data_IF_931246584523
#
_entry.id   IF_931246584523
#
_cell.length_a   1.000
_cell.length_b   1.000
_cell.length_c   1.000
_cell.angle_alpha   90.00
_cell.angle_beta   90.00
_cell.angle_gamma   90.00
#
_symmetry.space_group_name_H-M   'P 1'
#
loop_
_entity.id
_entity.type
_entity.pdbx_description
1 polymer ?
#
# COMPACT_ATOMS: atom_id res chain seq x y z
N UNK A 1 9.19 -9.89 12.76
CA UNK A 1 9.58 -11.24 13.20
C UNK A 1 8.88 -12.04 13.38
N UNK A 2 8.45 -13.68 12.74
CA UNK A 2 7.22 -14.14 13.86
C UNK A 2 7.54 -15.42 14.31
N UNK A 3 8.08 -15.73 15.51
CA UNK A 3 8.31 -16.38 16.51
C UNK A 3 8.11 -17.97 16.36
N UNK A 4 6.78 -18.06 16.14
CA UNK A 4 6.04 -19.83 15.82
C UNK A 4 6.75 -20.17 14.31
N UNK A 5 6.89 -19.13 13.20
CA UNK A 5 6.98 -19.85 11.98
C UNK A 5 8.58 -20.15 12.32
N UNK A 6 9.67 -19.22 13.10
CA UNK A 6 11.05 -19.41 12.86
C UNK A 6 11.26 -20.80 14.24
N UNK A 7 10.17 -21.23 15.07
CA UNK A 7 10.26 -22.38 15.73
C UNK A 7 10.09 -23.59 14.96
N UNK A 8 9.41 -23.28 14.30
CA UNK A 8 8.83 -24.51 13.47
C UNK A 8 9.89 -25.09 12.02
N UNK A 9 10.46 -23.97 11.60
CA UNK A 9 11.38 -24.27 10.90
C UNK A 9 12.55 -24.95 11.80
N UNK A 10 12.90 -24.62 12.77
CA UNK A 10 14.28 -25.00 13.58
C UNK A 10 13.98 -26.36 14.00
N UNK A 11 12.57 -26.57 14.16
CA UNK A 11 12.67 -27.94 14.62
C UNK A 11 12.06 -29.14 12.93
N UNK A 12 12.54 -28.45 12.30
CA UNK A 12 12.29 -29.28 10.76
C UNK A 12 11.07 -29.03 10.01
N UNK A 13 10.08 -28.70 10.19
CA UNK A 13 8.73 -28.68 9.95
C UNK A 13 8.84 -27.24 8.48
N UNK A 14 8.70 -27.41 7.66
CA UNK A 14 8.84 -26.44 6.33
C UNK A 14 7.43 -25.79 6.38
N UNK A 15 7.84 -24.34 6.31
CA UNK A 15 6.50 -23.54 6.10
C UNK A 15 6.27 -23.73 4.46
N UNK A 16 4.52 -24.07 4.26
CA UNK A 16 3.94 -24.53 3.12
C UNK A 16 4.03 -22.42 2.71
N UNK A 17 3.43 -22.46 1.34
CA UNK A 17 3.86 -21.33 0.11
C UNK A 17 2.56 -20.38 0.85
N UNK A 18 1.55 -20.78 1.31
CA UNK A 18 0.48 -19.81 1.74
C UNK A 18 0.98 -18.83 3.24
N UNK A 19 1.91 -19.51 3.69
CA UNK A 19 2.78 -19.26 5.31
C UNK A 19 3.64 -18.32 5.08
N UNK A 20 4.89 -18.92 3.85
CA UNK A 20 5.81 -17.84 3.22
C UNK A 20 4.92 -16.76 2.91
N UNK A 21 3.99 -16.97 1.95
CA UNK A 21 3.77 -15.74 1.36
C UNK A 21 2.95 -14.60 1.99
N UNK A 22 2.30 -15.27 3.53
CA UNK A 22 2.26 -14.29 4.15
C UNK A 22 3.31 -13.70 5.64
N UNK A 23 4.53 -14.21 5.54
CA UNK A 23 5.48 -13.64 6.39
C UNK A 23 6.32 -13.05 5.24
N UNK A 24 6.14 -12.78 4.30
CA UNK A 24 6.99 -12.03 2.88
C UNK A 24 6.13 -10.61 3.09
N UNK A 25 4.94 -10.60 2.96
CA UNK A 25 4.02 -9.32 3.02
C UNK A 25 4.39 -8.97 4.29
N UNK A 26 4.38 -9.63 5.39
CA UNK A 26 4.43 -8.92 6.73
C UNK A 26 5.52 -8.22 6.63
N UNK A 27 6.68 -8.42 6.51
CA UNK A 27 7.71 -7.99 6.09
C UNK A 27 7.76 -6.74 4.90
N UNK A 28 7.23 -7.01 4.23
CA UNK A 28 6.89 -5.98 3.19
C UNK A 28 6.32 -4.42 4.18
N UNK A 29 5.00 -5.13 4.08
CA UNK A 29 4.45 -4.01 5.16
C UNK A 29 4.98 -3.05 6.26
N UNK A 30 6.28 -4.19 6.95
CA UNK A 30 6.56 -3.30 7.77
C UNK A 30 8.41 -2.66 7.60
N UNK A 31 8.39 -2.38 6.43
CA UNK A 31 9.66 -2.04 5.43
C UNK A 31 10.79 -2.70 5.80
N UNK A 32 11.12 -4.05 6.54
CA UNK A 32 11.96 -5.28 7.19
C UNK A 32 12.40 -5.68 5.86
N UNK A 33 11.76 -5.78 4.64
CA UNK A 33 12.37 -6.83 3.73
C UNK A 33 11.55 -6.35 2.30
N UNK A 34 12.18 -6.49 1.48
CA UNK A 34 12.13 -5.67 -0.10
C UNK A 34 12.31 -6.67 -1.01
N UNK A 35 10.62 -7.59 -1.19
CA UNK A 35 10.79 -8.46 -2.29
C UNK A 35 11.20 -8.06 -3.61
N UNK A 36 12.15 -8.97 -4.00
CA UNK A 36 12.85 -8.84 -5.40
C UNK A 36 12.40 -9.80 -6.36
N UNK A 37 11.86 -8.77 -7.79
CA UNK A 37 11.77 -9.68 -8.83
C UNK A 37 12.24 -9.48 -9.88
N UNK A 38 12.58 -10.40 -11.04
CA UNK A 38 13.02 -10.50 -12.25
C UNK A 38 12.77 -10.54 -13.62
N UNK A 39 13.19 -9.69 -14.65
CA UNK A 39 12.23 -10.14 -15.86
C UNK A 39 12.83 -8.97 -16.65
N UNK A 40 11.97 -9.38 -18.24
CA UNK A 40 12.80 -7.79 -19.14
C UNK A 40 10.88 -7.96 -19.88
N UNK A 41 10.72 -6.32 -19.54
CA UNK A 41 9.75 -5.97 -20.25
C UNK A 41 9.60 -6.11 -21.43
N UNK A 42 10.70 -5.19 -21.76
CA UNK A 42 10.46 -5.50 -23.51
C UNK A 42 10.87 -6.80 -23.89
N UNK A 43 11.44 -8.07 -23.62
CA UNK A 43 10.74 -9.40 -23.83
C UNK A 43 9.14 -9.98 -23.78
N UNK A 44 8.80 -9.32 -22.80
CA UNK A 44 7.28 -9.75 -22.37
C UNK A 44 7.94 -11.07 -21.59
N UNK A 45 8.69 -11.00 -20.18
CA UNK A 45 9.08 -11.65 -19.59
C UNK A 45 9.00 -11.44 -18.07
N UNK A 46 8.11 -11.63 -17.24
CA UNK A 46 7.85 -11.58 -15.45
C UNK A 46 7.03 -10.53 -15.46
N UNK A 47 6.28 -10.06 -16.39
CA UNK A 47 5.07 -8.86 -15.79
C UNK A 47 4.13 -9.37 -15.65
N UNK A 48 4.09 -11.00 -15.86
CA UNK A 48 2.81 -11.26 -15.12
C UNK A 48 2.92 -11.80 -13.83
N UNK A 49 3.95 -12.55 -13.42
CA UNK A 49 4.66 -12.68 -12.16
C UNK A 49 4.87 -11.63 -11.03
N UNK A 50 5.23 -10.49 -11.68
CA UNK A 50 5.34 -9.14 -10.82
C UNK A 50 3.98 -8.83 -10.64
N UNK A 51 2.88 -8.87 -11.58
CA UNK A 51 1.32 -8.23 -11.44
C UNK A 51 1.04 -9.50 -10.15
N UNK A 52 1.29 -10.21 -10.11
CA UNK A 52 0.78 -11.24 -8.79
C UNK A 52 1.51 -10.78 -7.29
N UNK A 53 3.18 -10.77 -8.09
CA UNK A 53 3.39 -10.21 -6.52
C UNK A 53 2.96 -9.15 -5.99
N UNK A 54 2.19 -8.03 -6.87
CA UNK A 54 2.13 -6.56 -6.51
C UNK A 54 0.51 -7.03 -5.60
N UNK A 55 -0.04 -8.11 -5.84
CA UNK A 55 -1.10 -8.75 -5.33
C UNK A 55 -0.82 -8.69 -3.79
N UNK A 56 -0.03 -9.99 -3.92
CA UNK A 56 0.68 -11.00 -2.97
C UNK A 56 0.90 -9.75 -1.63
N UNK A 57 1.53 -9.08 -2.16
CA UNK A 57 3.06 -8.38 -1.18
C UNK A 57 3.12 -6.67 -1.19
N UNK A 58 2.17 -6.16 -1.79
CA UNK A 58 1.81 -4.71 -1.77
C UNK A 58 0.57 -4.18 -1.35
N UNK A 59 0.66 -3.45 -0.17
CA UNK A 59 -0.21 -2.61 0.41
C UNK A 59 -1.70 -2.32 0.03
N UNK A 60 -2.73 -2.63 0.47
CA UNK A 60 -4.16 -2.56 -0.03
C UNK A 60 -4.11 -0.41 0.78
N UNK A 61 -5.38 0.16 1.03
CA UNK A 61 -5.65 1.42 1.92
C UNK A 61 -5.83 0.81 3.19
N UNK A 62 -6.32 -0.26 3.15
CA UNK A 62 -5.93 -0.97 5.36
C UNK A 62 -5.01 -1.05 5.06
N UNK A 63 -3.60 -1.29 4.75
CA UNK A 63 -2.70 -1.55 5.38
C UNK A 63 -1.77 -0.62 5.79
N UNK A 64 -2.57 0.74 5.28
CA UNK A 64 -1.20 1.67 5.44
C UNK A 64 -2.13 2.86 6.63
N UNK A 65 -1.25 3.39 7.49
CA UNK A 65 -1.63 4.11 8.85
C UNK A 65 -2.88 5.10 7.97
N UNK A 66 -3.46 5.71 8.80
CA UNK A 66 -4.13 6.89 8.64
C UNK A 66 -3.86 8.30 8.69
N UNK A 67 -3.94 8.95 7.30
CA UNK A 67 -3.34 10.19 7.44
C UNK A 67 -3.90 11.21 8.67
N UNK A 68 -3.16 12.17 8.52
CA UNK A 68 -3.44 13.27 9.43
C UNK A 68 -3.52 14.61 9.34
N UNK A 69 -4.10 15.09 8.94
CA UNK A 69 -5.01 16.41 8.69
C UNK A 69 -4.93 17.05 9.99
N UNK A 70 -5.29 18.50 9.68
CA UNK A 70 -5.38 19.43 9.98
C UNK A 70 -6.61 20.79 10.35
N UNK A 71 -7.07 20.93 11.04
CA UNK A 71 -8.50 22.06 11.47
C UNK A 71 -8.09 23.00 10.28
N UNK A 72 -9.12 23.27 9.02
CA UNK A 72 -9.25 24.60 8.61
C UNK A 72 -8.77 25.83 8.77
N UNK A 73 -7.48 26.66 8.63
CA UNK A 73 -7.20 27.79 9.61
C UNK A 73 -6.49 27.91 10.74
N UNK A 74 -5.98 26.52 10.91
CA UNK A 74 -5.01 26.58 12.20
C UNK A 74 -3.85 27.14 11.80
N UNK A 75 -3.17 28.09 11.70
CA UNK A 75 -2.17 28.50 11.52
C UNK A 75 -1.00 27.79 12.80
N UNK A 76 -1.03 26.68 12.95
CA UNK A 76 -0.23 26.01 13.88
C UNK A 76 0.42 24.37 13.12
N UNK A 77 -1.02 24.14 12.09
CA UNK A 77 -1.42 23.45 11.02
C UNK A 77 -0.85 22.00 12.21
N UNK A 78 -1.35 21.89 13.34
CA UNK A 78 -1.06 20.65 14.32
C UNK A 78 -2.11 19.51 13.79
N UNK A 79 -1.41 18.20 13.46
CA UNK A 79 -2.27 17.28 12.42
C UNK A 79 -2.63 16.17 13.53
N UNK A 80 -3.85 17.07 14.00
CA UNK A 80 -3.76 15.46 14.90
C UNK A 80 -5.99 15.34 14.38
N UNK A 81 -6.08 15.19 13.27
CA UNK A 81 -7.13 14.97 12.48
C UNK A 81 -6.96 13.31 11.53
N UNK A 82 -7.79 12.47 12.25
CA UNK A 82 -7.27 11.13 11.57
C UNK A 82 -8.41 11.27 10.11
N UNK A 83 -7.61 10.61 9.07
CA UNK A 83 -8.45 10.36 7.94
C UNK A 83 -7.98 9.19 7.39
N UNK A 84 -8.75 7.83 8.22
CA UNK A 84 -8.36 6.38 7.45
C UNK A 84 -9.48 5.84 6.51
N UNK A 85 -9.13 5.13 5.34
CA UNK A 85 -10.07 4.23 4.43
C UNK A 85 -11.04 3.95 5.28
N UNK A 86 -12.46 4.81 5.63
CA UNK A 86 -12.80 4.56 5.81
C UNK A 86 -14.12 5.25 5.34
N UNK A 87 -15.49 4.33 4.59
CA UNK A 87 -16.91 5.33 4.01
C UNK A 87 -17.12 5.88 5.12
N UNK A 88 -17.53 5.81 6.19
CA UNK A 88 -18.41 6.22 7.39
C UNK A 88 -17.50 7.43 8.26
N UNK A 89 -16.17 7.76 7.50
CA UNK A 89 -15.70 9.41 7.87
C UNK A 89 -16.10 9.75 7.32
N UNK A 90 -16.07 11.61 7.59
CA UNK A 90 -16.14 12.82 6.29
C UNK A 90 -15.10 12.64 5.39
N UNK A 91 -15.64 12.93 4.06
CA UNK A 91 -15.00 12.90 2.76
C UNK A 91 -13.45 13.74 2.89
N UNK A 92 -12.29 12.96 2.26
CA UNK A 92 -11.20 13.93 2.34
C UNK A 92 -10.45 13.61 1.25
N UNK A 93 -10.18 14.37 0.15
CA UNK A 93 -9.08 13.98 -0.63
C UNK A 93 -8.14 15.16 -1.16
N UNK A 94 -6.96 14.71 -1.62
CA UNK A 94 -6.14 15.85 -2.25
C UNK A 94 -5.84 15.88 -3.52
N UNK A 95 -5.96 16.71 -4.41
CA UNK A 95 -6.05 17.39 -5.91
C UNK A 95 -4.27 17.54 -5.89
N UNK A 96 -3.50 16.09 -6.49
CA UNK A 96 -2.26 15.88 -6.74
C UNK A 96 -1.72 16.40 -8.15
N UNK A 97 -3.03 16.38 -8.93
CA UNK A 97 -2.48 16.72 -10.32
C UNK A 97 -3.43 16.76 -11.00
N UNK A 98 -3.48 18.06 -11.61
CA UNK A 98 -3.81 19.36 -12.76
C UNK A 98 -3.67 19.10 -14.30
N UNK A 99 -4.38 18.46 -15.29
CA UNK A 99 -4.24 18.41 -16.56
C UNK A 99 -5.30 18.96 -17.28
N UNK A 100 -4.80 19.88 -18.44
CA UNK A 100 -5.94 20.31 -19.53
C UNK A 100 -5.80 19.09 -20.53
N UNK A 101 -6.96 18.76 -20.70
CA UNK A 101 -7.41 17.87 -21.63
C UNK A 101 -8.17 18.54 -22.54
N UNK A 102 -7.62 17.64 -24.46
CA UNK A 102 -8.24 18.76 -25.86
C UNK A 102 -10.12 18.84 -25.56
N UNK A 103 -10.03 17.70 -24.94
CA UNK A 103 -11.95 17.07 -25.09
C UNK A 103 -12.60 17.42 -24.15
N UNK A 104 -11.61 17.04 -22.97
CA UNK A 104 -12.84 17.31 -21.66
C UNK A 104 -12.98 18.49 -20.28
N UNK A 105 -11.60 19.68 -20.87
CA UNK A 105 -11.16 20.30 -20.65
C UNK A 105 -10.15 20.21 -19.12
N UNK A 106 -10.33 21.27 -18.15
CA UNK A 106 -9.65 20.67 -16.70
C UNK A 106 -9.60 19.66 -15.88
N UNK A 107 -8.91 18.26 -16.02
CA UNK A 107 -8.91 17.44 -15.16
C UNK A 107 -8.63 17.46 -13.61
N UNK A 108 -9.14 17.23 -12.76
CA UNK A 108 -7.72 17.25 -11.12
C UNK A 108 -8.03 16.42 -10.89
N UNK A 109 -7.14 15.58 -10.59
CA UNK A 109 -6.61 14.13 -9.91
C UNK A 109 -6.65 14.22 -8.42
N UNK A 110 -7.97 13.43 -8.46
CA UNK A 110 -7.70 13.11 -6.48
C UNK A 110 -7.83 12.26 -6.35
N UNK A 111 -6.46 12.21 -4.99
CA UNK A 111 -6.90 11.03 -4.15
C UNK A 111 -7.72 10.79 -3.15
N UNK A 112 -8.67 9.94 -2.59
CA UNK A 112 -9.59 9.96 -1.89
C UNK A 112 -8.89 9.33 -0.36
N UNK A 113 -8.85 9.78 0.49
CA UNK A 113 -8.99 8.94 1.95
C UNK A 113 -10.11 8.47 2.66
N UNK A 114 -10.80 9.06 2.82
CA UNK A 114 -12.15 8.67 3.73
C UNK A 114 -13.78 9.35 2.82
N UNK A 115 -14.50 9.14 3.48
CA UNK A 115 -15.83 9.29 3.09
C UNK A 115 -16.36 8.59 2.07
#
# INVERSE_FOLDING_TARGET
>A
MDDAAMEAYLEGNEPDEETLRALIRKGTLSLSFFPVTAGSAFKNKGVQPLLNAVIDFLPNPLDVPAYMGFTPGDETETRNIERRADDAMPFSGLAFKIMNDPFVGSLTFTRIYSG
#
